data_IF_883819715914
#
_entry.id   IF_883819715914
#
_cell.length_a   1.000
_cell.length_b   1.000
_cell.length_c   1.000
_cell.angle_alpha   90.00
_cell.angle_beta   90.00
_cell.angle_gamma   90.00
#
_symmetry.space_group_name_H-M   'P 1'
#
loop_
_entity.id
_entity.type
_entity.pdbx_description
1 polymer ?
#
# COMPACT_ATOMS: atom_id res chain seq x y z
N UNK A 1 0.98 32.30 64.34
CA UNK A 1 -0.17 32.15 62.80
C UNK A 1 1.35 32.55 61.81
N UNK A 2 1.45 31.77 60.95
CA UNK A 2 2.44 31.50 59.87
C UNK A 2 2.98 30.44 59.07
N UNK A 3 2.67 29.68 58.27
CA UNK A 3 3.08 28.22 57.58
C UNK A 3 4.27 28.32 57.29
N UNK A 4 5.28 27.79 57.60
CA UNK A 4 6.41 27.76 56.72
C UNK A 4 6.23 26.58 56.10
N UNK A 5 6.12 26.59 54.51
CA UNK A 5 5.53 24.95 54.05
C UNK A 5 7.11 24.87 53.07
N UNK A 6 7.86 23.66 53.31
CA UNK A 6 9.58 23.32 52.55
C UNK A 6 8.68 23.08 51.27
N UNK A 7 8.76 23.17 50.26
CA UNK A 7 8.48 22.57 48.69
C UNK A 7 9.62 21.90 48.49
N UNK A 8 9.23 20.62 48.64
CA UNK A 8 10.39 19.51 48.04
C UNK A 8 10.05 19.16 46.64
N UNK A 9 11.08 19.70 45.54
CA UNK A 9 11.44 20.25 44.57
C UNK A 9 11.77 18.73 43.77
N UNK A 10 10.78 17.80 43.46
CA UNK A 10 11.09 16.28 42.59
C UNK A 10 11.80 16.68 41.46
N UNK A 11 12.90 16.25 41.42
CA UNK A 11 13.39 16.44 39.72
C UNK A 11 13.14 14.95 38.86
N UNK A 12 12.01 14.61 38.24
CA UNK A 12 12.03 13.86 37.37
C UNK A 12 13.08 13.70 36.28
N UNK A 13 13.50 13.10 36.66
CA UNK A 13 14.73 12.85 35.30
C UNK A 13 13.76 12.10 34.24
N UNK A 14 13.33 13.34 32.66
CA UNK A 14 13.18 13.27 31.55
C UNK A 14 14.18 12.00 31.32
N UNK A 15 13.78 11.04 31.30
CA UNK A 15 14.30 9.76 30.33
C UNK A 15 14.01 10.41 28.99
N UNK A 16 14.51 10.17 28.10
CA UNK A 16 14.43 11.01 26.78
C UNK A 16 13.44 9.52 26.01
N UNK A 17 12.46 9.38 25.77
CA UNK A 17 12.01 8.35 25.14
C UNK A 17 12.72 9.09 23.71
N UNK A 18 12.65 7.70 22.53
CA UNK A 18 12.68 7.80 21.76
C UNK A 18 11.95 8.53 20.97
N UNK A 19 11.80 9.81 19.75
CA UNK A 19 10.45 10.12 19.31
C UNK A 19 9.46 9.15 18.60
N UNK A 20 8.17 9.14 18.88
CA UNK A 20 7.30 8.31 18.59
C UNK A 20 7.02 8.45 17.55
N UNK A 21 7.04 7.63 16.70
CA UNK A 21 6.82 6.43 15.20
C UNK A 21 5.51 6.89 15.10
N UNK A 22 4.97 7.88 15.47
CA UNK A 22 3.50 8.07 15.29
C UNK A 22 3.31 9.12 14.04
N UNK A 23 2.82 8.62 12.38
CA UNK A 23 2.29 8.68 11.62
C UNK A 23 0.93 9.11 11.89
N UNK A 24 0.42 10.53 11.64
CA UNK A 24 -1.39 10.32 11.17
C UNK A 24 -2.19 9.66 11.30
N UNK A 25 -2.43 8.92 11.65
CA UNK A 25 -3.69 7.68 11.18
C UNK A 25 -5.50 7.66 11.75
N UNK A 26 -6.37 6.96 11.27
CA UNK A 26 -7.21 7.02 11.81
C UNK A 26 -7.25 5.29 11.85
N UNK A 27 -7.42 4.89 13.32
CA UNK A 27 -7.61 3.19 13.90
C UNK A 27 -8.77 3.12 13.26
N UNK A 28 -9.33 2.17 12.37
CA UNK A 28 -10.28 1.14 12.25
C UNK A 28 -10.05 0.07 13.30
N UNK A 29 -11.41 0.14 13.80
CA UNK A 29 -11.70 -1.31 14.74
C UNK A 29 -12.62 -2.54 14.52
N UNK A 30 -12.78 -3.45 14.60
CA UNK A 30 -13.75 -4.47 14.69
C UNK A 30 -13.65 -5.64 15.91
N UNK A 31 -14.33 -6.05 16.75
CA UNK A 31 -14.45 -7.31 17.58
C UNK A 31 -13.14 -8.23 16.85
N UNK A 32 -12.86 -8.31 15.98
CA UNK A 32 -12.18 -9.54 15.19
C UNK A 32 -10.66 -8.93 14.47
N UNK A 33 -10.17 -7.65 14.01
CA UNK A 33 -9.51 -6.82 13.44
C UNK A 33 -9.43 -5.63 13.85
N UNK A 34 -8.28 -4.97 12.96
CA UNK A 34 -7.89 -3.49 13.32
C UNK A 34 -7.21 -3.28 12.03
N UNK A 35 -7.37 -1.99 11.62
CA UNK A 35 -6.44 -1.61 10.55
C UNK A 35 -5.97 0.03 10.87
N UNK A 36 -5.03 0.45 10.04
CA UNK A 36 -4.85 2.04 10.19
C UNK A 36 -4.55 2.32 8.80
N UNK A 37 -5.24 3.92 8.92
CA UNK A 37 -5.54 4.63 7.59
C UNK A 37 -4.60 5.86 7.91
N UNK A 38 -3.90 5.80 7.09
CA UNK A 38 -2.11 7.16 7.28
C UNK A 38 -2.70 7.85 6.53
N UNK A 39 -3.17 9.53 7.14
CA UNK A 39 -3.56 10.48 6.52
C UNK A 39 -3.03 10.79 5.96
N UNK A 40 -3.11 11.68 4.74
CA UNK A 40 -2.53 12.26 3.73
C UNK A 40 -2.46 13.79 4.21
N UNK A 41 -2.88 13.92 5.23
CA UNK A 41 -3.17 15.92 5.87
C UNK A 41 -1.99 15.62 7.54
N UNK A 42 -1.69 16.64 7.78
CA UNK A 42 -0.78 17.32 8.85
C UNK A 42 -1.31 17.32 9.96
N UNK A 43 -1.39 16.63 11.05
CA UNK A 43 -1.45 16.67 12.42
C UNK A 43 -1.82 18.20 12.69
N UNK A 44 -3.01 18.07 13.89
CA UNK A 44 -2.39 19.50 14.63
C UNK A 44 -1.24 19.71 15.66
N UNK A 45 -0.44 20.40 15.03
CA UNK A 45 1.15 21.18 15.65
C UNK A 45 2.40 20.55 15.52
N UNK A 46 2.48 19.60 14.49
CA UNK A 46 3.43 19.00 14.03
C UNK A 46 3.52 19.13 12.53
N UNK A 47 4.83 19.63 12.42
CA UNK A 47 5.29 19.50 11.05
C UNK A 47 6.14 18.20 10.73
N UNK A 48 5.51 17.45 9.75
CA UNK A 48 5.76 16.20 9.02
C UNK A 48 5.96 14.58 9.56
N UNK A 49 4.56 14.55 9.80
CA UNK A 49 3.99 13.61 10.47
C UNK A 49 3.26 12.26 9.68
N UNK A 50 3.39 12.99 8.59
CA UNK A 50 2.53 12.25 7.01
C UNK A 50 3.51 10.70 7.07
N UNK A 51 2.63 9.56 6.62
CA UNK A 51 3.50 8.54 6.41
C UNK A 51 3.54 8.32 5.16
N UNK A 52 3.25 9.67 4.33
CA UNK A 52 4.00 9.45 2.87
C UNK A 52 3.45 10.83 2.31
N UNK A 53 4.57 10.70 1.41
CA UNK A 53 4.77 12.57 0.90
C UNK A 53 5.14 12.13 -1.25
N UNK A 54 5.50 11.02 -0.90
CA UNK A 54 6.10 10.54 -2.55
C UNK A 54 4.84 10.64 -3.53
N UNK A 55 5.89 10.70 -4.68
CA UNK A 55 4.83 12.01 -6.31
C UNK A 55 4.69 10.97 -6.94
N UNK A 56 4.42 9.04 -6.45
CA UNK A 56 3.79 8.36 -6.84
C UNK A 56 2.35 7.58 -6.81
N UNK A 57 2.40 7.55 -5.63
CA UNK A 57 0.76 6.38 -5.16
C UNK A 57 0.14 7.42 -4.34
N UNK A 58 -1.11 7.41 -4.80
CA UNK A 58 -2.49 8.12 -4.15
C UNK A 58 -2.08 8.59 -2.85
N UNK A 59 -2.08 10.00 -2.21
CA UNK A 59 -1.65 10.09 -1.24
C UNK A 59 -2.72 9.56 0.22
N UNK A 60 -4.08 9.33 -0.23
CA UNK A 60 -5.24 8.65 0.68
C UNK A 60 -5.38 7.27 0.79
N UNK A 61 -4.40 6.46 0.07
CA UNK A 61 -4.76 5.07 -0.36
C UNK A 61 -3.77 4.30 0.62
N UNK A 62 -2.86 5.00 1.55
CA UNK A 62 -1.86 4.88 2.89
C UNK A 62 -2.84 3.73 3.71
N UNK A 63 -3.23 2.48 3.39
CA UNK A 63 -4.02 1.44 4.52
C UNK A 63 -3.24 0.27 4.60
N UNK A 64 -3.05 -0.17 6.04
CA UNK A 64 -1.91 -1.11 6.49
C UNK A 64 -1.80 -1.54 7.46
N UNK A 65 -0.75 -2.12 8.18
CA UNK A 65 -0.67 -2.26 9.70
C UNK A 65 -2.12 -2.83 9.99
N UNK A 66 -2.47 -4.23 9.76
CA UNK A 66 -3.74 -4.57 9.81
C UNK A 66 -2.86 -5.52 10.72
N UNK A 67 -4.14 -5.84 12.12
CA UNK A 67 -4.21 -6.43 13.14
C UNK A 67 -5.52 -7.39 12.64
N UNK A 68 -4.66 -9.20 13.30
CA UNK A 68 -5.71 -10.24 12.96
C UNK A 68 -6.13 -10.96 14.23
N UNK A 69 -6.89 -10.72 14.98
CA UNK A 69 -6.77 -11.44 16.08
C UNK A 69 -6.29 -11.06 17.19
N UNK A 70 -5.22 -11.48 17.87
CA UNK A 70 -4.18 -10.64 18.96
C UNK A 70 -2.58 -11.17 18.67
N UNK A 71 -2.33 -11.49 17.56
CA UNK A 71 -0.99 -11.51 17.53
C UNK A 71 -0.75 -11.65 15.55
N UNK A 72 -1.30 -12.06 14.83
CA UNK A 72 -1.14 -12.18 13.49
C UNK A 72 -1.11 -10.91 12.83
N UNK A 73 -0.65 -9.90 12.23
CA UNK A 73 -0.60 -8.76 11.41
C UNK A 73 0.02 -9.41 9.76
N UNK A 74 -0.55 -8.45 9.41
CA UNK A 74 -0.43 -8.56 7.52
C UNK A 74 -0.50 -6.98 7.10
N UNK A 75 0.09 -6.72 5.94
CA UNK A 75 0.78 -5.68 5.37
C UNK A 75 1.48 -4.58 6.12
N UNK A 76 2.26 -5.23 7.13
CA UNK A 76 2.91 -4.50 8.15
C UNK A 76 4.07 -3.83 7.48
N UNK A 77 4.66 -2.68 8.07
CA UNK A 77 5.50 -1.49 7.47
C UNK A 77 6.76 -2.54 7.52
N UNK A 78 6.91 -2.79 8.57
CA UNK A 78 8.48 -3.55 9.12
C UNK A 78 9.44 -3.88 8.01
N UNK A 79 9.29 -4.56 6.85
CA UNK A 79 9.78 -4.83 6.03
C UNK A 79 10.10 -4.20 4.74
N UNK A 80 9.21 -3.43 4.24
CA UNK A 80 9.39 -2.55 3.19
C UNK A 80 9.78 -1.28 2.86
N UNK A 81 10.88 -0.92 2.16
CA UNK A 81 11.65 0.26 2.25
C UNK A 81 12.13 0.79 3.81
N UNK A 82 12.53 0.08 4.51
CA UNK A 82 13.26 0.45 5.63
C UNK A 82 14.79 1.10 5.21
N UNK A 83 15.38 1.72 5.94
CA UNK A 83 14.09 3.10 6.91
C UNK A 83 13.42 3.76 6.12
N UNK A 84 11.81 3.60 6.59
CA UNK A 84 11.08 4.60 5.99
C UNK A 84 11.64 5.96 5.63
N UNK A 85 11.23 6.50 4.44
CA UNK A 85 11.26 7.46 3.75
C UNK A 85 10.10 8.26 3.24
N UNK A 86 9.38 8.85 3.31
CA UNK A 86 7.99 9.83 3.71
C UNK A 86 8.33 10.32 2.20
N UNK A 87 9.10 10.81 1.70
CA UNK A 87 9.39 11.66 0.27
C UNK A 87 10.18 10.57 -0.94
N UNK A 88 10.16 9.57 -0.59
CA UNK A 88 10.73 8.16 -1.49
C UNK A 88 9.31 7.90 -2.20
N UNK A 89 9.10 8.13 -3.84
CA UNK A 89 7.95 7.25 -4.35
C UNK A 89 7.96 6.26 -4.19
N UNK A 90 8.60 5.08 -3.83
CA UNK A 90 8.39 3.78 -3.49
C UNK A 90 7.93 3.40 -1.97
N UNK A 91 8.07 4.39 -1.27
CA UNK A 91 8.11 3.97 0.23
C UNK A 91 6.21 4.19 1.20
N UNK A 92 4.90 3.88 -0.31
CA UNK A 92 4.20 3.72 0.08
C UNK A 92 3.80 1.89 1.04
N UNK A 93 2.94 2.29 1.67
CA UNK A 93 2.19 1.19 2.81
C UNK A 93 1.41 -0.01 2.18
N UNK A 94 0.99 -1.07 2.42
CA UNK A 94 -0.38 -2.13 2.69
C UNK A 94 -1.04 -1.56 1.12
N UNK A 95 -2.20 -0.83 0.78
CA UNK A 95 -3.07 -0.86 -0.13
C UNK A 95 -2.70 0.36 -0.81
N UNK A 96 -1.66 0.89 -1.07
CA UNK A 96 -1.19 2.02 -1.19
C UNK A 96 -1.73 1.77 -3.49
N UNK A 97 -2.09 2.58 -4.18
CA UNK A 97 -2.23 2.38 -5.25
C UNK A 97 -1.91 3.75 -5.73
N UNK A 98 -1.65 3.36 -7.12
CA UNK A 98 -1.10 4.39 -8.39
C UNK A 98 -1.81 4.06 -9.58
N UNK A 99 -2.49 5.52 -9.82
CA UNK A 99 -2.78 6.04 -11.45
C UNK A 99 -1.75 5.43 -12.32
N UNK A 100 -1.85 4.44 -13.11
CA UNK A 100 -0.83 4.66 -14.25
C UNK A 100 -0.43 2.95 -14.15
N UNK A 101 0.46 2.44 -15.25
CA UNK A 101 0.81 1.13 -15.53
C UNK A 101 1.97 0.68 -15.22
N UNK A 102 3.10 1.65 -13.78
CA UNK A 102 4.14 1.25 -13.18
C UNK A 102 5.30 1.08 -14.47
N UNK A 103 5.39 2.43 -15.28
CA UNK A 103 6.25 2.07 -16.40
C UNK A 103 6.81 3.58 -16.97
N UNK A 104 8.15 4.05 -16.79
CA UNK A 104 8.32 5.32 -17.54
C UNK A 104 7.63 5.78 -18.99
N UNK A 105 7.30 6.92 -19.15
CA UNK A 105 6.60 7.72 -20.17
C UNK A 105 5.26 8.02 -19.93
N UNK A 106 4.93 9.02 -20.63
CA UNK A 106 3.74 10.06 -20.70
C UNK A 106 2.17 8.68 -20.24
N UNK A 107 2.15 8.29 -21.58
CA UNK A 107 1.67 6.84 -22.03
C UNK A 107 1.67 5.56 -21.49
N UNK A 108 0.73 4.53 -21.52
CA UNK A 108 0.91 2.90 -20.71
C UNK A 108 0.97 2.39 -22.32
N UNK A 109 1.55 1.16 -22.12
CA UNK A 109 1.40 0.63 -23.21
C UNK A 109 -0.05 0.15 -23.68
N UNK A 110 -0.49 -0.09 -25.25
CA UNK A 110 -1.45 0.21 -25.80
C UNK A 110 -2.29 1.03 -26.66
N UNK A 111 -3.01 1.69 -25.73
CA UNK A 111 -4.07 2.76 -27.12
C UNK A 111 -3.32 4.29 -26.73
N UNK A 112 -2.75 4.87 -27.49
CA UNK A 112 -2.17 6.25 -27.31
C UNK A 112 -2.87 7.43 -26.35
N UNK A 113 -4.14 6.53 -26.15
CA UNK A 113 -4.95 7.44 -25.26
C UNK A 113 -5.21 7.43 -24.01
N UNK A 114 -4.25 6.07 -23.23
CA UNK A 114 -4.02 5.69 -22.13
C UNK A 114 -3.00 5.92 -21.39
N UNK A 115 -2.90 7.56 -20.32
CA UNK A 115 -2.24 8.17 -19.82
C UNK A 115 -1.69 7.08 -18.94
N UNK A 116 -0.49 7.30 -18.04
CA UNK A 116 0.71 6.92 -16.89
C UNK A 116 0.11 7.99 -15.78
N UNK A 117 -1.41 8.18 -15.43
CA UNK A 117 -1.90 8.69 -14.65
C UNK A 117 -1.45 10.20 -14.40
N UNK A 118 -0.56 10.63 -15.55
CA UNK A 118 -0.23 12.13 -15.60
C UNK A 118 -0.80 12.96 -16.59
N UNK A 119 -1.56 14.31 -16.08
CA UNK A 119 -2.30 15.07 -17.32
C UNK A 119 -1.61 15.84 -17.39
N UNK A 120 -1.28 16.55 -18.79
CA UNK A 120 -0.93 17.90 -19.28
C UNK A 120 0.59 17.54 -19.20
N UNK A 121 1.18 16.56 -19.20
CA UNK A 121 3.69 16.08 -18.71
C UNK A 121 3.07 16.59 -20.24
N UNK A 122 2.76 15.87 -21.54
CA UNK A 122 3.01 16.15 -22.98
C UNK A 122 3.37 17.62 -23.90
N UNK A 123 2.59 18.65 -22.89
CA UNK A 123 2.51 19.61 -23.29
C UNK A 123 3.19 20.59 -22.44
N UNK A 124 3.15 20.94 -21.29
CA UNK A 124 4.09 21.11 -20.15
C UNK A 124 5.79 20.78 -20.81
N UNK A 125 6.31 22.56 -20.39
CA UNK A 125 7.74 22.38 -20.62
C UNK A 125 8.46 22.40 -19.32
N UNK A 126 9.71 21.81 -19.60
CA UNK A 126 10.55 21.75 -18.29
C UNK A 126 10.45 22.60 -17.42
N UNK A 127 10.30 22.40 -15.93
CA UNK A 127 9.88 23.36 -14.84
C UNK A 127 8.57 23.96 -15.04
N UNK A 128 7.69 23.55 -15.46
CA UNK A 128 6.02 23.86 -15.45
C UNK A 128 5.52 22.70 -15.04
N UNK A 129 4.06 23.17 -14.59
CA UNK A 129 3.45 22.35 -13.66
C UNK A 129 3.00 20.84 -14.97
N UNK A 130 2.46 20.06 -14.14
CA UNK A 130 1.70 18.98 -14.90
C UNK A 130 1.14 18.12 -13.45
N UNK A 131 -0.50 17.42 -13.65
CA UNK A 131 -0.83 16.66 -12.89
C UNK A 131 -0.35 15.22 -12.57
N UNK A 132 -0.41 14.79 -12.06
CA UNK A 132 -0.43 13.32 -11.65
C UNK A 132 -1.57 13.25 -10.79
N UNK A 133 -2.59 12.39 -11.45
CA UNK A 133 -3.86 11.77 -10.45
C UNK A 133 -3.53 11.30 -8.98
N UNK A 134 -4.25 11.52 -8.18
CA UNK A 134 -4.23 11.04 -6.80
C UNK A 134 -2.89 11.93 -5.79
N UNK A 135 -2.21 12.42 -6.22
CA UNK A 135 -0.79 13.08 -5.88
C UNK A 135 -0.70 14.42 -6.35
N UNK A 136 -1.04 15.34 -6.88
CA UNK A 136 -1.28 16.65 -7.12
C UNK A 136 -0.58 17.10 -8.48
N UNK A 137 -0.19 18.81 -8.07
CA UNK A 137 0.36 19.14 -9.22
C UNK A 137 1.79 19.47 -8.78
N UNK A 138 3.16 18.37 -10.36
CA UNK A 138 3.85 17.98 -9.90
C UNK A 138 5.04 19.47 -10.78
N UNK A 139 6.50 19.24 -10.96
CA UNK A 139 7.35 20.51 -11.80
C UNK A 139 7.98 19.68 -13.22
N UNK A 140 7.64 19.24 -14.05
CA UNK A 140 8.56 18.35 -14.76
C UNK A 140 9.79 19.00 -15.37
N UNK A 141 10.60 17.43 -14.83
CA UNK A 141 11.83 17.94 -14.88
C UNK A 141 12.62 18.34 -14.06
N UNK A 142 12.04 17.86 -12.49
CA UNK A 142 12.41 18.54 -11.53
C UNK A 142 12.98 17.10 -10.82
N UNK A 143 12.89 15.72 -11.19
CA UNK A 143 12.84 14.55 -10.85
C UNK A 143 14.52 14.00 -10.85
N UNK A 144 15.35 13.42 -9.81
CA UNK A 144 17.03 13.44 -10.18
C UNK A 144 17.22 12.73 -11.37
N UNK A 145 16.39 11.29 -11.76
CA UNK A 145 16.06 10.61 -12.81
C UNK A 145 15.95 11.27 -14.02
N UNK A 146 15.50 12.69 -14.29
CA UNK A 146 14.87 13.42 -15.25
C UNK A 146 16.60 13.77 -15.73
N UNK A 147 17.26 13.56 -16.10
CA UNK A 147 18.75 14.12 -16.79
C UNK A 147 18.25 15.03 -17.37
N UNK A 148 19.41 15.79 -17.88
CA UNK A 148 19.65 17.25 -18.95
C UNK A 148 19.71 16.78 -20.41
N UNK A 149 18.88 15.43 -20.61
CA UNK A 149 18.96 14.71 -22.31
C UNK A 149 17.59 14.46 -22.59
N UNK A 150 17.21 14.25 -21.49
CA UNK A 150 15.81 13.46 -20.78
C UNK A 150 14.63 13.84 -20.22
N UNK A 151 14.57 15.06 -20.24
CA UNK A 151 13.84 16.24 -19.47
C UNK A 151 11.96 15.77 -19.86
N UNK A 152 11.99 15.14 -20.78
CA UNK A 152 10.49 14.93 -21.63
C UNK A 152 10.26 13.59 -21.23
N UNK A 153 11.08 12.98 -20.52
CA UNK A 153 10.35 10.88 -20.70
C UNK A 153 9.84 11.53 -18.77
N UNK A 154 8.69 10.95 -18.70
CA UNK A 154 7.89 10.78 -17.20
C UNK A 154 8.61 10.04 -16.36
N UNK A 155 9.15 9.50 -15.26
CA UNK A 155 9.40 8.37 -14.41
C UNK A 155 9.17 8.29 -13.30
N UNK A 156 8.31 7.45 -13.49
CA UNK A 156 6.98 6.96 -12.48
C UNK A 156 7.40 6.58 -10.93
N UNK A 157 8.88 6.37 -10.69
CA UNK A 157 9.61 5.89 -9.70
C UNK A 157 10.37 6.89 -9.05
N UNK A 158 10.26 8.03 -9.68
CA UNK A 158 11.39 9.31 -9.56
C UNK A 158 10.69 10.69 -8.59
N UNK A 159 11.66 11.00 -7.56
CA UNK A 159 11.08 12.12 -6.87
C UNK A 159 10.74 13.50 -7.73
N UNK A 160 9.56 13.81 -7.74
CA UNK A 160 8.88 14.77 -8.42
C UNK A 160 9.27 16.39 -7.37
N UNK A 161 9.42 17.49 -7.54
CA UNK A 161 8.72 18.53 -6.92
C UNK A 161 7.32 18.53 -6.85
N UNK A 162 6.86 19.25 -5.49
CA UNK A 162 5.31 19.41 -5.94
C UNK A 162 5.32 21.18 -6.68
N UNK A 163 4.48 21.78 -7.13
CA UNK A 163 4.29 22.47 -7.93
C UNK A 163 3.92 23.97 -6.59
N UNK A 164 2.94 22.89 -5.84
CA UNK A 164 1.54 23.30 -4.65
C UNK A 164 1.71 22.14 -3.69
N UNK A 165 1.41 22.52 -2.40
CA UNK A 165 1.07 21.48 -1.34
C UNK A 165 -0.32 20.69 -1.87
N UNK A 166 -0.33 19.11 -2.11
CA UNK A 166 -1.59 18.91 -2.12
C UNK A 166 -2.13 18.56 -0.90
N UNK A 167 -3.70 19.17 -1.23
CA UNK A 167 -4.75 19.41 -0.45
C UNK A 167 -5.62 17.81 0.01
N UNK A 168 -6.07 17.67 1.29
CA UNK A 168 -6.68 16.65 1.48
C UNK A 168 -7.38 16.76 2.58
N UNK A 169 -8.68 16.27 2.56
CA UNK A 169 -9.77 16.76 3.30
C UNK A 169 -10.66 15.61 4.40
N UNK A 170 -11.00 15.43 5.25
CA UNK A 170 -11.56 14.69 6.03
C UNK A 170 -12.79 14.93 5.83
N UNK A 171 -13.96 14.37 5.24
CA UNK A 171 -15.32 14.31 5.04
C UNK A 171 -16.18 13.50 6.29
N UNK A 172 -17.33 14.37 6.86
CA UNK A 172 -17.95 13.44 7.57
C UNK A 172 -18.28 11.89 7.45
N UNK A 173 -17.48 11.07 8.41
CA UNK A 173 -18.35 9.80 8.53
C UNK A 173 -19.43 9.09 9.23
N UNK A 174 -20.16 8.56 8.59
CA UNK A 174 -21.21 8.19 9.35
C UNK A 174 -21.59 7.22 10.76
N UNK A 175 -20.26 6.74 11.07
CA UNK A 175 -19.80 6.11 11.98
C UNK A 175 -18.44 5.85 12.22
N UNK A 176 -17.53 5.46 13.54
CA UNK A 176 -16.79 5.02 13.82
C UNK A 176 -15.22 4.44 13.19
N UNK A 177 -16.13 2.91 12.62
CA UNK A 177 -15.52 2.53 11.88
C UNK A 177 -15.34 2.74 9.76
N UNK A 178 -15.38 4.21 9.88
CA UNK A 178 -15.20 4.39 8.66
C UNK A 178 -14.63 5.86 8.43
N UNK A 179 -13.57 5.81 7.57
CA UNK A 179 -12.87 7.29 7.20
C UNK A 179 -13.14 7.26 5.91
N UNK A 180 -13.59 8.99 5.68
CA UNK A 180 -13.91 9.47 3.99
C UNK A 180 -12.77 10.42 3.66
N UNK A 181 -11.82 10.20 2.75
CA UNK A 181 -10.56 11.59 2.18
C UNK A 181 -11.30 11.76 1.01
N UNK A 182 -10.89 13.37 0.88
CA UNK A 182 -11.42 13.95 -0.20
C UNK A 182 -9.96 14.70 -0.77
N UNK A 183 -9.08 14.77 -2.39
CA UNK A 183 -8.87 16.04 -2.35
C UNK A 183 -9.19 16.29 -3.82
N UNK A 184 -8.70 17.16 -4.59
CA UNK A 184 -8.93 17.63 -5.46
C UNK A 184 -7.97 18.20 -6.77
N UNK A 185 -7.44 18.48 -7.76
CA UNK A 185 -6.42 19.70 -8.40
C UNK A 185 -7.17 19.99 -9.45
N UNK A 186 -6.59 20.87 -10.03
CA UNK A 186 -7.00 21.54 -11.58
C UNK A 186 -5.15 22.21 -11.77
N UNK A 187 -5.28 22.24 -13.54
CA UNK A 187 -4.04 23.12 -14.06
C UNK A 187 -4.73 23.02 -15.72
N UNK A 188 -4.88 24.16 -16.37
CA UNK A 188 -5.43 24.86 -17.52
C UNK A 188 -6.79 23.61 -17.82
N UNK A 189 -6.70 22.98 -18.57
CA UNK A 189 -7.73 22.00 -19.17
C UNK A 189 -7.85 20.49 -18.37
N UNK A 190 -7.23 20.58 -17.55
CA UNK A 190 -7.19 19.22 -17.04
C UNK A 190 -7.41 19.37 -15.58
N UNK A 191 -8.46 18.15 -15.04
CA UNK A 191 -8.65 18.65 -13.50
C UNK A 191 -8.79 17.17 -12.99
N UNK A 192 -8.72 16.74 -11.47
CA UNK A 192 -9.54 15.70 -11.20
C UNK A 192 -9.58 15.80 -10.03
N UNK A 193 -10.92 15.11 -9.19
CA UNK A 193 -11.42 14.83 -7.64
C UNK A 193 -11.64 13.72 -7.77
N UNK A 194 -11.01 13.39 -6.33
CA UNK A 194 -10.75 10.93 -5.55
C UNK A 194 -11.72 11.71 -4.36
N UNK A 195 -12.34 10.78 -4.43
CA UNK A 195 -13.14 10.44 -2.74
C UNK A 195 -12.74 9.09 -2.89
N UNK A 196 -12.33 8.87 -1.39
CA UNK A 196 -11.83 7.11 -1.07
C UNK A 196 -12.83 7.03 0.06
N UNK A 197 -13.60 6.40 0.45
CA UNK A 197 -14.22 5.84 1.55
C UNK A 197 -13.44 4.33 2.29
N UNK A 198 -12.83 4.81 3.41
CA UNK A 198 -12.04 3.31 3.96
C UNK A 198 -13.37 2.78 5.35
N UNK A 199 -13.94 1.64 4.99
CA UNK A 199 -14.92 1.18 6.29
C UNK A 199 -14.80 -0.38 6.30
N UNK A 200 -14.21 -0.48 7.78
CA UNK A 200 -14.51 -2.52 8.39
C UNK A 200 -15.96 -2.49 8.95
N UNK A 201 -15.62 -3.32 8.40
CA UNK A 201 -17.06 -3.94 9.06
C UNK A 201 -16.47 -5.56 9.62
N UNK A 202 -16.60 -6.12 10.34
CA UNK A 202 -15.99 -7.13 11.39
C UNK A 202 -14.95 -7.41 10.91
N UNK A 203 -14.88 -8.93 9.79
CA UNK A 203 -13.23 -9.38 8.99
C UNK A 203 -13.47 -8.74 7.55
N UNK A 204 -14.48 -7.81 7.23
CA UNK A 204 -13.95 -7.42 5.58
C UNK A 204 -14.05 -5.90 5.87
N UNK A 205 -13.24 -5.53 4.74
CA UNK A 205 -12.49 -4.05 4.62
C UNK A 205 -13.10 -4.01 3.42
N UNK A 206 -14.18 -2.48 3.32
CA UNK A 206 -13.79 -2.25 2.22
C UNK A 206 -13.51 -0.73 1.68
N UNK A 207 -12.75 -0.33 0.71
CA UNK A 207 -11.91 0.48 0.00
C UNK A 207 -12.99 1.31 -0.99
N UNK A 208 -13.88 1.77 -0.89
CA UNK A 208 -14.77 2.92 -2.44
C UNK A 208 -13.80 3.83 -2.67
N UNK A 209 -13.80 3.86 -3.82
CA UNK A 209 -12.95 4.93 -4.75
C UNK A 209 -14.21 5.64 -5.57
N UNK A 210 -14.22 6.89 -5.61
CA UNK A 210 -14.58 7.90 -6.80
C UNK A 210 -13.77 8.61 -7.24
N UNK A 211 -13.64 8.55 -8.78
CA UNK A 211 -12.80 9.73 -9.21
C UNK A 211 -13.86 10.60 -9.99
N UNK A 212 -13.19 11.66 -10.15
CA UNK A 212 -14.53 12.69 -11.17
C UNK A 212 -13.59 13.26 -12.15
N UNK A 213 -13.83 13.38 -13.27
CA UNK A 213 -13.07 14.54 -14.15
C UNK A 213 -13.55 15.96 -13.88
N UNK A 214 -12.50 16.65 -13.36
CA UNK A 214 -13.26 17.75 -13.18
C UNK A 214 -12.17 18.80 -13.93
N UNK A 215 -11.81 18.33 -15.44
CA UNK A 215 -11.27 19.05 -16.55
C UNK A 215 -12.34 19.16 -17.56
N UNK A 216 -11.10 20.01 -18.70
CA UNK A 216 -12.56 20.15 -19.78
C UNK A 216 -12.02 19.19 -21.30
N UNK A 217 -10.85 18.57 -20.86
CA UNK A 217 -10.30 17.29 -21.72
C UNK A 217 -10.53 15.66 -20.80
N UNK A 218 -10.95 14.91 -22.00
CA UNK A 218 -11.23 13.66 -21.45
C UNK A 218 -10.16 12.86 -20.89
N UNK A 219 -10.11 12.20 -20.28
CA UNK A 219 -9.02 11.13 -20.21
C UNK A 219 -9.04 9.81 -20.18
N UNK A 220 -8.40 9.02 -20.08
CA UNK A 220 -7.90 7.15 -19.68
C UNK A 220 -6.78 6.94 -18.61
N UNK A 221 -6.69 6.44 -17.63
CA UNK A 221 -5.50 6.01 -17.11
C UNK A 221 -5.91 4.29 -16.42
N UNK A 222 -4.98 3.76 -16.11
CA UNK A 222 -5.19 2.56 -15.92
C UNK A 222 -5.26 2.83 -14.10
N UNK A 223 -6.12 2.38 -13.25
CA UNK A 223 -5.74 2.47 -11.79
C UNK A 223 -5.29 1.09 -11.34
N UNK A 224 -4.74 0.41 -9.91
CA UNK A 224 -4.29 -0.33 -9.27
C UNK A 224 -4.16 -0.29 -7.97
N UNK A 225 -4.01 -1.31 -7.19
CA UNK A 225 -3.41 -0.88 -5.74
C UNK A 225 -2.60 -2.16 -5.91
N UNK A 226 -0.80 -1.63 -4.92
CA UNK A 226 -0.08 -2.33 -5.14
C UNK A 226 -0.31 -4.02 -4.06
N UNK A 227 -1.39 -4.00 -3.06
CA UNK A 227 -1.34 -4.89 -2.00
C UNK A 227 0.42 -5.12 -1.23
N UNK A 228 1.13 -4.27 -0.79
CA UNK A 228 2.46 -4.53 -0.29
C UNK A 228 2.37 -5.41 1.01
N UNK A 229 1.89 -6.89 0.40
CA UNK A 229 1.54 -8.59 1.37
C UNK A 229 2.83 -8.69 2.09
N UNK A 230 2.61 -8.53 3.55
CA UNK A 230 3.44 -9.62 3.82
C UNK A 230 2.37 -10.33 5.09
N UNK A 231 2.95 -11.11 5.68
CA UNK A 231 2.68 -11.77 6.73
C UNK A 231 3.62 -11.62 8.42
N UNK A 232 3.45 -11.03 9.57
CA UNK A 232 4.26 -11.54 10.67
C UNK A 232 5.65 -10.35 10.50
N UNK A 233 5.63 -9.37 9.63
CA UNK A 233 6.77 -8.89 9.43
C UNK A 233 7.99 -9.64 8.88
N UNK A 234 7.49 -11.25 8.28
CA UNK A 234 8.19 -11.80 7.38
C UNK A 234 8.36 -11.68 6.04
N UNK A 235 9.65 -12.22 6.12
CA UNK A 235 10.03 -12.18 4.24
C UNK A 235 9.23 -13.10 3.25
N UNK A 236 8.95 -12.83 2.35
CA UNK A 236 8.11 -13.46 1.55
C UNK A 236 9.09 -15.05 0.87
N UNK A 237 8.06 -16.07 1.49
CA UNK A 237 9.04 -16.71 1.22
C UNK A 237 8.10 -19.04 1.77
N UNK A 238 8.49 -19.43 1.44
CA UNK A 238 7.56 -21.08 1.72
C UNK A 238 6.25 -20.75 2.31
N UNK A 239 5.36 -21.52 2.05
CA UNK A 239 4.27 -21.40 2.59
C UNK A 239 3.04 -20.23 2.51
N UNK A 240 3.33 -19.20 1.62
CA UNK A 240 2.71 -18.45 0.69
C UNK A 240 2.05 -18.91 -0.41
N UNK A 241 1.27 -18.50 -0.61
CA UNK A 241 0.25 -18.79 -1.96
C UNK A 241 -0.72 -18.23 -2.05
N UNK A 242 -0.69 -17.92 -3.34
CA UNK A 242 -1.50 -17.08 -4.20
C UNK A 242 -2.35 -17.20 -5.60
N UNK A 243 -3.41 -17.09 -5.21
CA UNK A 243 -4.54 -17.91 -6.25
C UNK A 243 -5.35 -16.67 -6.68
N UNK A 244 -5.19 -16.40 -8.18
CA UNK A 244 -5.88 -15.62 -8.62
C UNK A 244 -7.19 -15.99 -9.64
N UNK A 245 -7.91 -14.98 -9.42
CA UNK A 245 -9.40 -15.33 -9.80
C UNK A 245 -9.58 -14.86 -11.88
N UNK A 246 -8.61 -15.21 -12.40
CA UNK A 246 -8.70 -15.49 -13.51
C UNK A 246 -9.24 -16.23 -14.27
N UNK A 247 -10.32 -16.51 -14.73
CA UNK A 247 -11.40 -17.55 -15.39
C UNK A 247 -10.95 -18.05 -16.66
N UNK A 248 -10.68 -19.32 -17.65
CA UNK A 248 -10.01 -19.68 -18.79
C UNK A 248 -10.63 -19.16 -19.69
N UNK A 249 -12.05 -19.00 -19.40
CA UNK A 249 -12.84 -18.91 -20.44
C UNK A 249 -12.79 -17.64 -21.87
N UNK A 250 -11.64 -16.98 -21.07
CA UNK A 250 -11.62 -15.39 -21.82
C UNK A 250 -10.07 -15.99 -22.09
N UNK A 251 -9.07 -16.73 -22.30
CA UNK A 251 -7.46 -16.67 -22.53
C UNK A 251 -7.95 -17.69 -23.97
N UNK A 252 -7.20 -16.83 -25.15
CA UNK A 252 -6.79 -18.23 -26.31
C UNK A 252 -6.04 -19.09 -25.82
N UNK A 253 -6.42 -20.47 -26.56
CA UNK A 253 -5.48 -21.40 -26.22
C UNK A 253 -4.24 -21.27 -26.74
N UNK A 254 -3.46 -21.68 -26.38
CA UNK A 254 -1.53 -21.48 -26.49
C UNK A 254 -1.45 -20.26 -25.80
N UNK A 255 -2.46 -19.21 -25.47
CA UNK A 255 -1.53 -18.04 -24.48
C UNK A 255 -0.36 -18.22 -23.59
N UNK A 256 0.97 -18.04 -23.41
CA UNK A 256 1.67 -17.98 -22.50
C UNK A 256 1.16 -17.92 -21.29
N UNK A 257 1.20 -18.40 -20.03
CA UNK A 257 0.58 -18.18 -18.95
C UNK A 257 0.67 -17.15 -18.34
N UNK A 258 1.73 -16.58 -18.33
CA UNK A 258 2.21 -15.34 -18.16
C UNK A 258 3.15 -14.62 -19.26
N UNK A 259 3.73 -13.59 -19.07
CA UNK A 259 4.61 -12.65 -19.59
C UNK A 259 5.97 -12.16 -18.48
N UNK A 260 7.44 -12.09 -18.76
CA UNK A 260 8.01 -11.79 -17.46
C UNK A 260 8.41 -10.54 -17.75
N UNK A 261 8.21 -9.44 -17.56
CA UNK A 261 8.77 -8.13 -17.88
C UNK A 261 10.16 -7.72 -17.53
N UNK A 262 11.11 -7.26 -18.34
CA UNK A 262 12.41 -7.32 -17.66
C UNK A 262 12.86 -8.16 -16.93
N UNK A 263 12.59 -9.44 -17.63
CA UNK A 263 13.74 -10.81 -17.23
C UNK A 263 15.23 -10.63 -17.56
N UNK A 264 15.63 -11.06 -16.84
CA UNK A 264 17.36 -10.96 -16.50
C UNK A 264 18.17 -10.12 -17.07
N UNK A 265 17.06 -8.58 -17.09
CA UNK A 265 17.33 -6.93 -17.23
C UNK A 265 17.22 -6.29 -15.71
N UNK A 266 15.94 -6.27 -15.21
CA UNK A 266 15.70 -5.72 -13.98
C UNK A 266 14.64 -6.80 -12.99
N UNK A 267 14.12 -7.62 -13.42
CA UNK A 267 13.31 -8.88 -12.92
C UNK A 267 14.13 -9.95 -12.84
N UNK A 268 13.97 -11.12 -11.92
CA UNK A 268 14.42 -11.99 -11.97
C UNK A 268 13.38 -13.12 -12.37
N UNK A 269 13.67 -14.26 -12.57
CA UNK A 269 12.83 -15.15 -13.15
C UNK A 269 11.79 -15.30 -12.21
N UNK A 270 10.11 -15.37 -12.24
CA UNK A 270 9.37 -15.73 -11.44
C UNK A 270 9.15 -17.55 -10.73
N UNK A 271 9.38 -18.47 -12.13
CA UNK A 271 9.24 -19.99 -12.21
C UNK A 271 10.96 -20.24 -11.00
N UNK A 272 11.75 -19.36 -10.68
CA UNK A 272 12.66 -19.53 -9.92
C UNK A 272 12.23 -19.78 -8.64
N UNK A 273 11.12 -19.24 -8.20
CA UNK A 273 10.64 -18.72 -6.50
C UNK A 273 9.10 -19.42 -6.18
N UNK A 274 8.37 -19.40 -7.42
CA UNK A 274 7.10 -19.92 -7.73
C UNK A 274 6.74 -21.62 -8.36
N UNK A 275 5.87 -21.87 -7.35
CA UNK A 275 5.67 -23.24 -8.39
C UNK A 275 4.05 -22.42 -8.84
N UNK A 276 4.04 -22.21 -10.00
CA UNK A 276 2.81 -22.04 -10.82
C UNK A 276 1.77 -23.23 -11.37
N UNK A 277 0.94 -23.37 -11.14
CA UNK A 277 -0.41 -24.14 -11.64
C UNK A 277 -1.88 -23.57 -12.04
N UNK A 278 -1.92 -24.04 -13.62
CA UNK A 278 -3.20 -23.57 -13.55
C UNK A 278 -3.98 -24.80 -13.15
N UNK A 279 -5.25 -24.31 -12.83
CA UNK A 279 -6.25 -25.63 -12.29
C UNK A 279 -7.52 -25.29 -13.38
N UNK A 280 -8.16 -26.43 -12.91
CA UNK A 280 -9.04 -27.15 -14.40
C UNK A 280 -10.59 -25.98 -14.26
N UNK A 281 -10.42 -24.80 -13.34
CA UNK A 281 -11.65 -23.95 -13.35
C UNK A 281 -11.09 -22.31 -13.97
N UNK A 282 -9.55 -22.75 -14.38
CA UNK A 282 -8.74 -21.59 -15.11
C UNK A 282 -8.62 -20.89 -14.39
N UNK A 283 -8.54 -20.85 -12.81
CA UNK A 283 -7.77 -19.94 -11.78
C UNK A 283 -6.32 -20.48 -11.78
N UNK A 284 -5.51 -19.34 -11.68
CA UNK A 284 -4.05 -19.51 -11.10
C UNK A 284 -3.62 -19.61 -9.99
N UNK A 285 -2.76 -20.67 -9.47
CA UNK A 285 -2.18 -20.93 -8.20
C UNK A 285 -0.53 -20.70 -8.41
N UNK A 286 -0.03 -19.62 -7.50
CA UNK A 286 1.29 -19.28 -6.91
C UNK A 286 1.69 -20.39 -5.68
N UNK A 287 2.30 -21.10 -5.89
CA UNK A 287 2.60 -21.59 -4.52
C UNK A 287 4.44 -21.12 -4.35
N UNK A 288 4.76 -20.63 -2.88
CA UNK A 288 6.32 -20.13 -2.76
C UNK A 288 7.08 -21.61 -2.53
N UNK A 289 7.88 -21.27 -3.57
CA UNK A 289 8.92 -22.59 -3.36
C UNK A 289 9.94 -22.38 -2.25
N UNK A 290 10.58 -21.05 -2.44
CA UNK A 290 11.83 -20.43 -1.77
C UNK A 290 11.58 -19.03 -1.43
N UNK A 291 12.55 -18.86 -0.37
CA UNK A 291 12.54 -17.22 -0.09
C UNK A 291 12.85 -16.18 -1.17
N UNK A 292 12.59 -14.87 -1.25
CA UNK A 292 13.19 -14.50 -2.22
C UNK A 292 14.04 -12.96 -1.48
N UNK A 293 15.63 -13.29 -2.56
CA UNK A 293 16.52 -12.32 -1.62
C UNK A 293 16.49 -10.86 -1.64
N UNK A 294 17.22 -10.42 -0.67
CA UNK A 294 17.23 -8.90 -0.82
C UNK A 294 18.25 -8.20 -2.27
N UNK A 295 16.87 -7.48 -2.75
CA UNK A 295 17.23 -6.28 -4.22
C UNK A 295 16.91 -7.65 -5.21
N UNK A 296 16.35 -8.75 -5.22
CA UNK A 296 15.99 -9.37 -5.88
C UNK A 296 14.12 -9.05 -6.45
N UNK A 297 14.05 -8.23 -7.50
CA UNK A 297 12.37 -8.20 -8.06
C UNK A 297 11.96 -8.94 -8.79
N UNK A 298 10.74 -9.39 -8.53
CA UNK A 298 10.05 -10.41 -9.70
C UNK A 298 8.65 -9.85 -9.99
N UNK A 299 8.34 -9.75 -11.79
CA UNK A 299 7.12 -9.28 -12.55
C UNK A 299 6.77 -10.32 -13.49
N UNK A 300 5.28 -11.04 -13.21
CA UNK A 300 4.27 -11.42 -14.03
C UNK A 300 3.27 -10.84 -14.45
N UNK A 301 3.09 -10.71 -15.85
CA UNK A 301 1.64 -10.50 -16.47
C UNK A 301 0.86 -11.57 -16.82
N UNK A 302 -0.04 -11.77 -16.32
CA UNK A 302 -0.96 -12.82 -16.77
C UNK A 302 -2.36 -12.39 -17.67
N UNK A 303 -2.67 -10.86 -17.39
CA UNK A 303 -3.56 -10.50 -18.64
C UNK A 303 -2.64 -9.20 -18.81
N UNK A 304 -2.83 -8.76 -20.22
CA UNK A 304 -2.29 -7.56 -20.96
C UNK A 304 -3.88 -7.03 -21.51
N UNK A 305 -3.52 -5.37 -22.13
CA UNK A 305 -4.48 -4.85 -22.53
C UNK A 305 -5.10 -5.20 -23.40
N UNK A 306 -4.97 -6.62 -24.56
CA UNK A 306 -5.03 -7.39 -25.75
C UNK A 306 -5.97 -8.01 -24.90
N UNK A 307 -6.26 -8.42 -23.96
CA UNK A 307 -6.94 -10.00 -23.57
C UNK A 307 -7.80 -9.61 -23.02
N UNK A 308 -9.13 -10.02 -23.85
CA UNK A 308 -10.47 -10.01 -23.50
C UNK A 308 -11.15 -11.41 -22.55
N UNK A 309 -11.11 -10.77 -21.33
CA UNK A 309 -11.24 -12.05 -20.10
C UNK A 309 -12.42 -11.43 -19.22
N UNK A 310 -12.87 -12.26 -18.54
CA UNK A 310 -14.37 -12.45 -17.53
C UNK A 310 -13.28 -12.63 -16.16
N UNK A 311 -13.08 -11.29 -15.67
CA UNK A 311 -12.36 -11.60 -14.05
C UNK A 311 -13.08 -10.45 -13.41
N UNK A 312 -13.27 -10.96 -11.90
CA UNK A 312 -13.81 -9.86 -11.19
C UNK A 312 -12.45 -8.96 -10.53
N UNK A 313 -11.05 -9.21 -10.90
CA UNK A 313 -10.03 -8.77 -10.18
C UNK A 313 -9.89 -9.77 -9.03
N UNK A 314 -10.60 -10.60 -8.61
CA UNK A 314 -10.45 -10.94 -7.30
C UNK A 314 -8.81 -12.26 -7.07
N UNK A 315 -8.40 -12.45 -6.28
CA UNK A 315 -7.52 -13.24 -5.64
C UNK A 315 -7.32 -13.56 -4.42
N UNK A 316 -6.79 -14.43 -3.75
CA UNK A 316 -7.02 -15.17 -2.62
C UNK A 316 -5.30 -15.02 -2.08
N UNK A 317 -4.51 -14.61 -1.12
CA UNK A 317 -3.35 -14.97 -0.40
C UNK A 317 -3.07 -15.62 0.86
N UNK A 318 -2.89 -16.33 0.95
CA UNK A 318 -2.87 -17.32 2.18
C UNK A 318 -1.44 -17.13 2.93
N UNK A 319 -0.71 -16.68 4.14
CA UNK A 319 0.26 -16.67 4.47
C UNK A 319 0.69 -17.52 5.90
N UNK A 320 1.86 -17.93 6.05
CA UNK A 320 2.37 -19.01 6.55
C UNK A 320 1.60 -18.59 8.04
N UNK A 321 1.31 -17.47 8.77
CA UNK A 321 0.88 -17.24 10.01
C UNK A 321 -0.66 -17.54 10.11
N UNK A 322 -0.82 -18.38 9.40
CA UNK A 322 -2.66 -18.65 9.34
C UNK A 322 -3.41 -17.75 8.59
N UNK A 323 -3.26 -16.52 8.43
CA UNK A 323 -4.08 -15.31 7.72
C UNK A 323 -4.12 -15.70 6.29
N UNK A 324 -5.24 -15.41 5.60
CA UNK A 324 -5.89 -15.56 4.23
C UNK A 324 -6.40 -14.11 4.14
N UNK A 325 -6.12 -13.88 2.78
CA UNK A 325 -6.91 -12.65 2.15
C UNK A 325 -7.56 -12.51 1.51
N UNK A 326 -8.91 -12.46 0.75
CA UNK A 326 -9.76 -12.62 -0.23
C UNK A 326 -10.26 -11.20 -0.87
N UNK A 327 -9.70 -10.83 -2.10
CA UNK A 327 -10.21 -9.66 -2.59
C UNK A 327 -10.96 -10.00 -3.57
N UNK A 328 -11.94 -8.95 -3.50
CA UNK A 328 -12.72 -8.94 -5.26
C UNK A 328 -12.97 -7.50 -5.70
N UNK A 329 -13.00 -6.79 -6.66
CA UNK A 329 -13.68 -5.68 -7.10
C UNK A 329 -15.40 -5.91 -7.90
N UNK A 330 -16.01 -5.94 -7.34
CA UNK A 330 -17.99 -6.58 -7.72
C UNK A 330 -18.12 -5.72 -8.71
N UNK A 331 -17.74 -4.16 -9.31
CA UNK A 331 -17.92 -3.46 -10.70
C UNK A 331 -17.56 -4.03 -11.96
N UNK A 332 -16.68 -4.73 -11.49
CA UNK A 332 -15.54 -5.61 -12.80
C UNK A 332 -17.01 -6.75 -13.56
N UNK A 333 -17.62 -7.32 -12.69
CA UNK A 333 -18.62 -8.36 -12.84
C UNK A 333 -20.06 -7.89 -13.77
N UNK A 334 -20.13 -6.39 -13.78
CA UNK A 334 -21.43 -5.72 -13.92
C UNK A 334 -21.73 -5.07 -15.63
N UNK A 335 -20.88 -5.40 -16.64
CA UNK A 335 -20.85 -5.57 -17.37
C UNK A 335 -20.65 -3.77 -17.97
N UNK A 336 -20.18 -3.48 -16.96
CA UNK A 336 -19.85 -2.12 -16.68
C UNK A 336 -18.72 -1.47 -17.93
N UNK A 337 -19.39 -0.56 -18.49
CA UNK A 337 -18.05 -0.48 -19.72
C UNK A 337 -16.91 1.12 -18.96
N UNK A 338 -17.00 0.78 -17.56
CA UNK A 338 -15.97 1.46 -16.72
C UNK A 338 -16.23 1.39 -15.12
N UNK A 339 -15.32 0.78 -14.35
CA UNK A 339 -13.96 0.14 -14.91
C UNK A 339 -14.31 -0.77 -15.59
N UNK A 340 -12.76 -1.74 -16.52
CA UNK A 340 -13.21 -2.81 -17.16
C UNK A 340 -11.44 -3.45 -16.52
N UNK A 341 -11.21 -4.44 -16.72
CA UNK A 341 -9.57 -5.16 -16.59
C UNK A 341 -9.01 -4.46 -17.82
N UNK A 342 -7.67 -4.12 -17.23
CA UNK A 342 -6.55 -3.70 -18.38
C UNK A 342 -5.65 -4.54 -18.27
N UNK A 343 -5.23 -5.26 -17.16
CA UNK A 343 -4.36 -5.99 -16.86
C UNK A 343 -4.30 -6.78 -15.58
N UNK A 344 -3.06 -7.90 -15.25
CA UNK A 344 -3.38 -8.48 -13.97
C UNK A 344 -1.92 -9.04 -13.82
N UNK A 345 -1.38 -8.21 -12.80
CA UNK A 345 0.33 -8.79 -12.92
C UNK A 345 0.24 -9.07 -11.32
N UNK A 346 1.40 -9.64 -11.34
CA UNK A 346 1.96 -9.92 -10.17
C UNK A 346 3.35 -9.86 -9.53
N UNK A 347 3.55 -8.23 -8.91
CA UNK A 347 4.59 -8.27 -8.10
C UNK A 347 5.34 -8.57 -6.97
N UNK A 348 6.60 -9.28 -6.90
CA UNK A 348 7.06 -9.43 -5.62
C UNK A 348 8.76 -9.16 -5.52
N UNK A 349 8.63 -8.59 -4.30
CA UNK A 349 10.26 -8.60 -3.33
C UNK A 349 10.12 -9.23 -2.50
N UNK A 350 11.79 -9.37 -1.41
CA UNK A 350 11.44 -9.93 -0.32
C UNK A 350 10.34 -9.63 0.56
N UNK A 351 9.95 -8.07 0.57
CA UNK A 351 9.21 -7.80 1.76
C UNK A 351 8.25 -7.08 1.10
N UNK A 352 7.30 -7.60 -0.01
CA UNK A 352 5.82 -7.63 -0.90
C UNK A 352 5.85 -8.56 -1.29
N UNK A 353 4.59 -9.05 -1.39
CA UNK A 353 3.84 -10.46 -2.50
C UNK A 353 2.80 -9.17 -3.01
N UNK A 354 2.43 -8.66 -4.06
CA UNK A 354 1.93 -8.12 -4.47
C UNK A 354 1.07 -8.46 -5.84
N UNK A 355 -0.19 -9.50 -5.62
CA UNK A 355 -1.33 -8.99 -7.02
C UNK A 355 -1.76 -7.72 -7.61
N UNK A 356 -1.70 -7.42 -8.43
CA UNK A 356 -2.29 -6.27 -9.20
C UNK A 356 -2.97 -6.32 -9.94
N UNK A 357 -4.60 -6.56 -9.72
CA UNK A 357 -5.50 -6.22 -10.95
C UNK A 357 -5.43 -4.54 -11.25
N UNK A 358 -5.42 -4.53 -12.41
CA UNK A 358 -5.31 -3.11 -12.77
C UNK A 358 -6.82 -2.78 -13.51
N UNK A 359 -7.60 -1.70 -13.28
CA UNK A 359 -8.50 -1.45 -13.89
C UNK A 359 -8.25 0.20 -14.56
N UNK A 360 -9.00 -0.41 -16.07
CA UNK A 360 -8.82 0.57 -16.94
C UNK A 360 -10.23 1.72 -16.55
N UNK A 361 -9.67 3.00 -16.35
CA UNK A 361 -11.05 4.21 -16.20
C UNK A 361 -10.65 5.37 -17.38
N UNK A 362 -11.99 5.60 -18.05
CA UNK A 362 -11.95 6.32 -19.31
C UNK A 362 -13.42 7.67 -17.98
N UNK A 363 -12.67 8.78 -18.37
CA UNK A 363 -13.55 9.73 -18.34
C UNK A 363 -13.64 11.40 -19.19
N UNK A 364 -15.07 11.46 -19.37
CA UNK A 364 -15.20 12.64 -19.61
C UNK A 364 -14.92 13.66 -18.83
N UNK A 365 -14.74 14.61 -19.36
CA UNK A 365 -15.59 16.04 -18.66
C UNK A 365 -16.88 15.96 -17.89
N UNK A 366 -16.78 16.37 -16.57
CA UNK A 366 -17.49 16.00 -15.42
C UNK A 366 -18.32 14.54 -15.54
N UNK A 367 -17.93 13.51 -16.32
CA UNK A 367 -18.06 12.38 -15.63
C UNK A 367 -17.23 12.58 -14.27
N UNK A 368 -18.15 11.17 -13.79
CA UNK A 368 -17.30 10.00 -12.18
C UNK A 368 -17.79 8.86 -12.51
N UNK A 369 -16.15 8.18 -12.19
CA UNK A 369 -16.49 6.45 -12.33
C UNK A 369 -16.23 6.11 -10.29
N UNK A 370 -16.17 4.98 -10.30
CA UNK A 370 -16.28 4.39 -8.80
C UNK A 370 -16.50 2.83 -9.18
N UNK A 371 -15.20 2.74 -7.52
CA UNK A 371 -14.62 1.07 -7.98
C UNK A 371 -14.65 0.56 -6.47
N UNK A 372 -15.12 -0.66 -5.64
CA UNK A 372 -14.52 -1.30 -4.71
C UNK A 372 -13.71 -2.24 -4.55
N UNK A 373 -12.75 -1.86 -3.96
CA UNK A 373 -12.09 -2.94 -3.29
C UNK A 373 -12.88 -3.74 -2.00
N UNK A 374 -13.12 -4.98 -2.18
CA UNK A 374 -13.74 -5.83 -0.79
C UNK A 374 -12.57 -6.87 -0.22
N UNK A 375 -12.41 -6.33 0.39
CA UNK A 375 -11.19 -7.24 1.33
C UNK A 375 -11.84 -8.41 2.44
N UNK A 376 -11.81 -10.03 2.29
CA UNK A 376 -12.30 -10.19 2.85
C UNK A 376 -11.05 -11.19 3.60
N UNK A 377 -10.56 -11.02 5.37
CA UNK A 377 -9.69 -11.61 6.32
C UNK A 377 -10.57 -12.98 6.62
N UNK A 378 -9.28 -13.54 6.68
CA UNK A 378 -10.06 -15.04 7.55
C UNK A 378 -8.87 -15.90 8.19
N UNK A 379 -8.47 -16.44 9.11
CA UNK A 379 -8.01 -17.01 10.16
C UNK A 379 -7.84 -18.62 10.74
N UNK A 380 -6.70 -19.71 10.71
CA UNK A 380 -6.79 -20.92 10.28
C UNK A 380 -6.94 -20.70 11.79
N UNK A 381 -6.01 -20.05 12.77
CA UNK A 381 -6.30 -19.58 14.30
C UNK A 381 -8.05 -20.22 14.73
N UNK A 382 -8.45 -21.51 15.17
CA UNK A 382 -9.45 -21.18 15.90
C UNK A 382 -10.57 -19.83 15.87
N UNK A 383 -11.49 -19.83 15.37
CA UNK A 383 -12.60 -19.03 14.92
C UNK A 383 -12.77 -17.55 15.54
N UNK A 384 -12.43 -16.37 14.81
CA UNK A 384 -13.31 -15.20 14.51
C UNK A 384 -14.83 -15.34 14.79
N UNK A 385 -15.12 -15.77 16.28
CA UNK A 385 -16.50 -15.81 16.78
C UNK A 385 -17.08 -16.93 16.72
N UNK A 386 -16.81 -18.00 17.24
CA UNK A 386 -17.87 -19.11 18.02
C UNK A 386 -18.72 -17.79 19.27
N UNK A 387 -19.59 -17.45 19.08
CA UNK A 387 -20.39 -17.41 20.35
C UNK A 387 -20.94 -17.92 20.98
N UNK A 388 -19.77 -18.14 22.76
CA UNK A 388 -20.55 -19.25 23.21
C UNK A 388 -21.37 -17.74 23.89
N UNK A 389 -22.97 -18.73 23.56
CA UNK A 389 -24.11 -18.06 24.72
C UNK A 389 -23.69 -18.53 25.80
N UNK A 390 -22.95 -17.52 26.59
CA UNK A 390 -23.36 -17.54 28.46
C UNK A 390 -24.53 -17.52 28.60
N UNK A 391 -25.03 -18.15 29.35
CA UNK A 391 -26.30 -17.59 29.58
C UNK A 391 -26.50 -17.09 30.64
N UNK A 392 -26.95 -15.79 30.87
CA UNK A 392 -27.22 -15.01 31.76
C UNK A 392 -27.99 -15.32 32.89
N UNK A 393 -27.11 -15.69 34.05
CA UNK A 393 -27.55 -15.93 35.03
C UNK A 393 -27.38 -14.42 36.21
N UNK A 394 -28.52 -14.05 36.57
CA UNK A 394 -28.66 -12.59 37.60
C UNK A 394 -28.06 -13.51 38.90
N UNK A 395 -27.09 -12.60 39.59
CA UNK A 395 -27.21 -12.93 40.92
C UNK A 395 -26.07 -12.05 41.94
N UNK A 396 -26.41 -11.28 42.84
CA UNK A 396 -26.17 -11.47 43.78
C UNK A 396 -24.72 -9.57 44.27
N UNK A 397 -24.61 -8.84 44.67
CA UNK A 397 -24.06 -7.89 45.70
C UNK A 397 -24.06 -8.62 46.72
N UNK A 398 -22.65 -7.84 46.95
CA UNK A 398 -21.93 -7.61 48.99
C UNK A 398 -20.83 -7.36 48.46
N UNK A 399 -20.49 -5.89 48.83
CA UNK A 399 -20.01 -5.68 49.66
C UNK A 399 -18.53 -5.72 50.47
N UNK A 400 -17.45 -4.77 50.26
CA UNK A 400 -16.40 -4.52 51.31
C UNK A 400 -16.16 -5.45 52.30
N UNK A 401 -14.74 -5.95 52.02
CA UNK A 401 -14.04 -6.44 53.25
C UNK A 401 -12.23 -5.44 53.09
N UNK A 402 -12.22 -4.55 53.94
CA UNK A 402 -10.82 -4.20 54.00
C UNK A 402 -10.05 -5.05 54.71
N UNK A 403 -8.95 -5.76 54.33
CA UNK A 403 -7.63 -6.39 55.19
C UNK A 403 -6.17 -5.81 54.53
N UNK A 404 -5.54 -5.05 55.52
CA UNK A 404 -3.90 -4.56 55.33
C UNK A 404 -3.01 -5.81 55.26
N UNK A 405 -1.65 -5.47 54.48
CA UNK A 405 -0.44 -6.37 54.57
C UNK A 405 0.33 -4.87 54.58
N UNK A 406 1.36 -5.13 55.65
CA UNK A 406 2.23 -4.37 55.50
C UNK A 406 3.18 -4.63 54.28
N UNK A 407 4.08 -4.72 53.56
CA UNK A 407 5.13 -5.00 53.01
C UNK A 407 6.51 -3.81 53.46
N UNK A 408 7.50 -4.36 53.91
CA UNK A 408 8.35 -3.94 54.74
C UNK A 408 9.81 -3.38 53.66
N UNK A 409 9.77 -2.40 54.15
CA UNK A 409 10.83 -0.82 52.87
C UNK A 409 11.82 -2.01 52.20
N UNK A 410 12.47 -3.00 52.95
CA UNK A 410 13.81 -3.76 52.62
C UNK A 410 13.38 -4.78 51.59
N UNK A 411 12.34 -5.18 50.79
CA UNK A 411 12.38 -5.97 49.86
C UNK A 411 12.27 -5.24 48.54
N UNK A 412 11.75 -3.55 47.94
CA UNK A 412 11.84 -2.56 47.24
C UNK A 412 13.06 -2.42 46.98
N UNK A 413 14.03 -2.57 47.76
CA UNK A 413 16.01 -2.00 47.35
C UNK A 413 16.21 -3.07 46.34
N UNK A 414 16.03 -4.51 46.49
CA UNK A 414 16.43 -5.31 45.88
C UNK A 414 16.26 -5.92 43.89
N UNK A 415 15.00 -4.87 44.15
CA UNK A 415 14.42 -5.41 42.80
C UNK A 415 14.84 -3.69 41.44
N UNK A 416 14.94 -2.91 42.42
CA UNK A 416 15.87 -1.76 41.16
C UNK A 416 16.98 -2.45 40.93
N UNK A 417 17.90 -2.42 41.81
CA UNK A 417 19.23 -2.90 41.64
C UNK A 417 19.48 -3.57 39.78
N UNK A 418 18.48 -4.50 40.34
CA UNK A 418 18.83 -6.09 39.11
C UNK A 418 18.44 -4.73 37.52
N UNK A 419 17.58 -4.40 37.30
CA UNK A 419 17.28 -3.23 36.30
C UNK A 419 18.44 -2.31 35.61
N UNK A 420 19.00 -1.49 36.53
CA UNK A 420 20.40 -0.61 35.99
C UNK A 420 21.32 -1.58 35.40
N UNK A 421 21.66 -2.78 35.85
CA UNK A 421 23.02 -3.04 35.37
C UNK A 421 22.57 -3.88 34.04
N UNK A 422 21.58 -4.11 33.39
CA UNK A 422 21.22 -4.80 31.98
C UNK A 422 20.98 -3.56 31.11
N UNK A 423 21.02 -2.51 31.19
CA UNK A 423 21.31 -1.57 30.43
C UNK A 423 22.42 -0.86 30.03
N UNK A 424 23.25 -0.71 30.74
CA UNK A 424 24.50 -0.60 30.71
C UNK A 424 25.37 -1.53 29.85
N UNK A 425 25.39 -2.83 29.57
CA UNK A 425 25.97 -3.58 28.80
C UNK A 425 25.29 -3.92 27.33
N UNK A 426 24.31 -3.65 27.44
CA UNK A 426 23.80 -3.08 25.71
C UNK A 426 24.05 -1.89 24.99
N UNK A 427 24.79 -0.99 25.74
CA UNK A 427 24.75 0.48 25.23
C UNK A 427 26.39 0.20 24.09
N UNK A 428 27.26 -0.44 24.86
CA UNK A 428 28.86 -0.46 24.18
C UNK A 428 28.78 -1.45 22.76
N UNK A 429 27.89 -2.07 22.21
CA UNK A 429 27.90 -3.12 21.19
C UNK A 429 27.24 -2.25 19.59
N UNK A 430 26.79 -1.19 19.85
CA UNK A 430 26.25 -0.65 18.76
C UNK A 430 26.81 0.65 18.09
N UNK A 431 28.07 0.76 17.66
CA UNK A 431 28.60 2.28 17.25
C UNK A 431 29.54 1.37 16.36
N UNK A 432 28.97 0.54 14.99
CA UNK A 432 29.83 0.74 14.23
C UNK A 432 28.85 0.30 12.83
N UNK A 433 28.81 0.96 11.83
CA UNK A 433 28.26 0.49 10.53
C UNK A 433 26.85 1.52 10.26
N UNK A 434 26.73 2.83 10.37
CA UNK A 434 26.17 3.50 9.04
C UNK A 434 26.43 3.95 8.05
N UNK A 435 26.58 2.39 7.11
CA UNK A 435 26.10 3.02 5.62
C UNK A 435 25.25 3.06 4.96
N UNK A 436 24.96 4.29 4.55
CA UNK A 436 24.14 4.84 4.01
C UNK A 436 24.00 4.18 2.67
N UNK A 437 22.46 2.79 2.66
CA UNK A 437 22.46 1.98 1.27
C UNK A 437 21.39 3.46 0.83
N UNK A 438 21.76 3.52 -0.40
CA UNK A 438 20.97 4.22 -1.41
C UNK A 438 19.92 3.24 -1.84
N UNK A 439 18.81 3.73 -1.90
CA UNK A 439 17.45 2.93 -2.32
C UNK A 439 18.03 2.54 -4.06
N UNK A 440 18.18 1.43 -4.24
CA UNK A 440 18.37 0.65 -5.73
C UNK A 440 16.73 1.30 -6.61
N UNK A 441 16.84 2.53 -7.56
CA UNK A 441 16.04 2.77 -8.57
C UNK A 441 15.94 1.29 -9.66
N UNK A 442 14.35 1.44 -9.70
CA UNK A 442 13.62 -0.33 -11.36
C UNK A 442 14.63 0.75 -12.32
N UNK A 443 15.68 0.11 -12.79
CA UNK A 443 16.47 0.56 -14.07
C UNK A 443 15.44 0.74 -15.17
N UNK A 444 15.66 2.30 -15.82
CA UNK A 444 14.89 2.24 -16.98
C UNK A 444 15.44 1.55 -18.29
N UNK A 445 13.83 0.83 -18.78
CA UNK A 445 13.40 0.13 -20.00
C UNK A 445 14.10 1.06 -21.23
N UNK A 446 15.29 0.59 -21.71
CA UNK A 446 15.89 1.08 -23.03
C UNK A 446 14.79 0.86 -24.10
N UNK A 447 14.03 1.91 -25.06
CA UNK A 447 13.48 1.30 -26.15
C UNK A 447 13.55 0.42 -26.98
N UNK A 448 13.53 -1.16 -27.54
CA UNK A 448 13.93 -1.46 -28.48
C UNK A 448 13.05 -1.00 -29.57
N UNK A 449 13.41 0.06 -30.20
CA UNK A 449 12.28 0.88 -31.39
C UNK A 449 12.25 -0.73 -32.93
N UNK A 450 11.46 -0.63 -33.29
CA UNK A 450 10.98 -1.29 -34.63
C UNK A 450 12.56 -1.01 -35.54
N UNK A 451 12.75 -2.40 -36.22
CA UNK A 451 13.31 -3.20 -37.33
C UNK A 451 12.38 -3.58 -37.99
N UNK A 452 11.75 -2.83 -38.69
CA UNK A 452 10.28 -3.05 -39.70
C UNK A 452 10.36 -2.54 -41.01
N UNK A 453 11.63 -2.86 -41.45
CA UNK A 453 12.07 -2.38 -42.97
C UNK A 453 12.54 -3.22 -43.84
N UNK A 454 12.66 -4.30 -44.29
CA UNK A 454 12.94 -5.06 -45.72
C UNK A 454 12.00 -6.24 -45.72
N UNK A 455 11.46 -6.18 -46.75
CA UNK A 455 10.92 -7.74 -47.40
C UNK A 455 9.79 -7.68 -48.57
N UNK A 456 10.37 -5.98 -49.67
CA UNK A 456 9.60 -6.41 -50.74
C UNK A 456 10.71 -6.60 -51.97
N UNK A 457 11.02 -7.58 -52.23
CA UNK A 457 11.51 -8.27 -53.28
C UNK A 457 11.97 -9.21 -53.99
N UNK A 458 11.08 -10.47 -54.12
CA UNK A 458 11.03 -11.32 -54.94
C UNK A 458 9.58 -11.69 -55.59
#
# INVERSE_FOLDING_TARGET
MVFVTHLVVAMAAMGILPPSEGYVNVSLSSPYMSAKVFMPMEGEGFTDDRYYLGSRFEHGSMIGDFLIGKDAEVYGRGLWREPHNPNWPESGVGLASEFGCGHDGVACVGRGDIYNGVLGYDTAKAGEPFLKIGVGALIKGSCPACSWRDDDVYRFNSPYKFFRPPSWKVLPSPGPNEVTVYSEERLGDFGYGITKTTRLDGNVLTVRSLLTNLGKKQFATPWYSHHFFTGDREPIGPGYVLNLGLSEYGLPNQTPVFKQPGLGSWSGDMNDYFDITMANDGSISMTMKKAIPEGIKLKADFLDENTQTLTDGSFNVHAPNGVSVHEKIPELQTNSRNPFIYAYSVYAERGALCPEPMLLLYLQPAETTFWTQNLRFSSSYRSLGERVNVFFLPMFSAEAWDIPFHLSSRCAFMLIAACFGIVIASYNRASDSRRRGGYSLIPHHQNMVQEEDTLSSV
#
